data_IF_099902738421
#
_entry.id   IF_099902738421
#
_cell.length_a   1.000
_cell.length_b   1.000
_cell.length_c   1.000
_cell.angle_alpha   90.00
_cell.angle_beta   90.00
_cell.angle_gamma   90.00
#
_symmetry.space_group_name_H-M   'P 1'
#
loop_
_entity.id
_entity.type
_entity.pdbx_description
1 polymer ?
#
# COMPACT_ATOMS: atom_id res chain seq x y z
N UNK A 1 19.80 -23.30 8.02
CA UNK A 1 20.13 -21.78 7.90
C UNK A 1 19.35 -20.93 8.49
N UNK A 2 20.44 -20.47 9.18
CA UNK A 2 20.54 -18.82 9.96
C UNK A 2 20.10 -17.49 9.05
N UNK A 3 18.47 -17.07 8.95
CA UNK A 3 18.67 -16.31 8.69
C UNK A 3 18.56 -15.23 9.97
N UNK A 4 19.33 -14.48 10.91
CA UNK A 4 18.85 -14.34 12.43
C UNK A 4 18.54 -13.40 12.22
N UNK A 5 17.65 -12.42 11.18
CA UNK A 5 17.15 -11.05 11.59
C UNK A 5 16.16 -10.81 10.65
N UNK A 6 15.57 -12.17 10.12
CA UNK A 6 13.93 -11.86 9.90
C UNK A 6 13.12 -11.42 10.99
N UNK A 7 13.34 -10.03 11.36
CA UNK A 7 12.07 -9.63 12.53
C UNK A 7 11.01 -9.98 11.83
N UNK A 8 10.21 -10.99 12.81
CA UNK A 8 9.07 -11.70 12.43
C UNK A 8 7.74 -10.15 12.65
N UNK A 9 8.71 -9.06 12.99
CA UNK A 9 7.00 -7.64 13.18
C UNK A 9 7.64 -7.10 12.12
N UNK A 10 8.36 -6.92 11.17
CA UNK A 10 8.39 -6.01 9.92
C UNK A 10 7.19 -6.09 9.01
N UNK A 11 6.37 -7.08 9.11
CA UNK A 11 5.26 -7.58 8.14
C UNK A 11 3.98 -7.57 9.26
N UNK A 12 3.99 -6.97 10.24
CA UNK A 12 2.53 -6.94 10.95
C UNK A 12 2.93 -4.97 11.04
N UNK A 13 0.92 -5.04 11.18
CA UNK A 13 0.28 -4.04 11.19
C UNK A 13 -0.91 -3.75 11.50
N UNK A 14 -1.47 -2.36 11.73
CA UNK A 14 -2.70 -2.34 12.31
C UNK A 14 -3.37 -1.62 10.97
N UNK A 15 -4.81 -1.61 10.55
CA UNK A 15 -5.46 -1.84 9.45
C UNK A 15 -6.03 0.17 9.71
N UNK A 16 -6.25 0.40 8.73
CA UNK A 16 -6.57 1.49 8.27
C UNK A 16 -7.64 1.40 6.88
N UNK A 17 -8.96 1.11 7.61
CA UNK A 17 -9.99 0.99 6.51
C UNK A 17 -10.98 2.14 6.04
N UNK A 18 -10.93 1.69 4.35
CA UNK A 18 -11.40 2.73 3.39
C UNK A 18 -12.71 2.01 2.85
N UNK A 19 -13.76 2.96 2.56
CA UNK A 19 -14.50 1.80 0.97
C UNK A 19 -14.43 2.09 -0.21
N UNK A 20 -15.37 1.84 -1.07
CA UNK A 20 -15.05 1.98 -2.10
C UNK A 20 -14.53 2.92 -3.13
N UNK A 21 -14.05 2.99 -4.37
CA UNK A 21 -13.96 4.16 -4.94
C UNK A 21 -13.25 5.95 -4.29
N UNK A 22 -11.87 4.62 -3.51
CA UNK A 22 -10.92 5.81 -3.27
C UNK A 22 -10.08 6.64 -3.79
N UNK A 23 -10.30 8.08 -4.11
CA UNK A 23 -10.53 8.93 -5.87
C UNK A 23 -8.69 9.26 -5.18
N UNK A 24 -7.68 9.28 -6.39
CA UNK A 24 -6.99 10.44 -5.99
C UNK A 24 -6.67 11.74 -5.30
N UNK A 25 -7.40 12.48 -5.84
CA UNK A 25 -7.62 13.43 -4.83
C UNK A 25 -8.20 13.31 -3.64
N UNK A 26 -8.71 12.53 -2.65
CA UNK A 26 -9.34 12.16 -1.37
C UNK A 26 -7.80 11.07 -0.86
N UNK A 27 -6.74 10.87 -1.34
CA UNK A 27 -6.03 10.22 -1.23
C UNK A 27 -4.87 11.48 -0.79
N UNK A 28 -4.63 12.32 -1.70
CA UNK A 28 -3.75 13.69 -1.80
C UNK A 28 -4.58 14.64 -2.73
N UNK A 29 -5.12 15.62 -1.93
CA UNK A 29 -5.86 16.97 -2.89
C UNK A 29 -4.95 17.65 -3.89
N UNK A 30 -5.34 17.89 -4.87
CA UNK A 30 -4.72 18.76 -5.80
C UNK A 30 -4.21 20.08 -5.60
N UNK A 31 -4.51 20.80 -4.49
CA UNK A 31 -3.75 21.88 -4.06
C UNK A 31 -2.07 21.55 -3.57
N UNK A 32 -2.01 20.34 -2.95
CA UNK A 32 -0.68 19.94 -2.40
C UNK A 32 0.29 19.22 -3.50
N UNK A 33 -0.11 19.39 -5.10
CA UNK A 33 0.55 18.72 -6.29
C UNK A 33 1.67 19.74 -6.50
N UNK A 34 1.91 21.49 -5.42
CA UNK A 34 3.00 21.63 -5.67
C UNK A 34 3.99 21.65 -4.82
N UNK A 35 4.15 20.25 -4.42
CA UNK A 35 4.49 19.75 -3.15
C UNK A 35 5.50 18.37 -3.67
N UNK A 36 7.05 18.71 -3.83
CA UNK A 36 8.07 17.51 -4.30
C UNK A 36 8.43 16.73 -3.46
N UNK A 37 8.33 17.23 -2.10
CA UNK A 37 9.30 16.20 -0.95
C UNK A 37 8.02 15.31 -0.78
N UNK A 38 8.17 13.73 -0.72
CA UNK A 38 7.69 12.99 -0.29
C UNK A 38 6.96 13.03 0.98
N UNK A 39 7.63 13.04 2.25
CA UNK A 39 7.68 13.10 3.61
C UNK A 39 6.84 14.38 3.73
N UNK A 40 7.12 15.66 3.19
CA UNK A 40 5.72 16.68 3.58
C UNK A 40 4.94 16.24 2.66
N UNK A 41 4.37 15.87 1.84
CA UNK A 41 3.05 15.41 0.95
C UNK A 41 2.52 13.99 1.81
N UNK A 42 2.92 13.59 3.00
CA UNK A 42 2.72 12.19 3.57
C UNK A 42 1.95 12.71 4.54
N UNK A 43 1.98 14.24 5.19
CA UNK A 43 1.46 14.74 6.19
C UNK A 43 0.35 15.33 5.77
N UNK A 44 -0.14 15.23 4.51
CA UNK A 44 -1.99 15.58 3.75
C UNK A 44 -2.19 14.04 3.26
N UNK A 45 -1.81 13.51 3.38
CA UNK A 45 -2.37 12.63 2.94
C UNK A 45 -4.39 11.95 3.66
N UNK A 46 -4.93 11.61 3.19
CA UNK A 46 -6.53 11.57 3.54
C UNK A 46 -7.15 12.42 4.34
N UNK A 47 -6.07 13.68 4.60
CA UNK A 47 -6.61 14.84 4.66
C UNK A 47 -7.76 15.48 5.05
N UNK A 48 -8.56 14.88 4.20
CA UNK A 48 -10.18 15.52 4.41
C UNK A 48 -11.41 14.60 4.64
N UNK A 49 -10.70 13.08 4.67
CA UNK A 49 -11.70 12.47 4.97
C UNK A 49 -11.32 11.52 6.54
N UNK A 50 -9.78 11.47 6.83
CA UNK A 50 -9.07 10.55 8.06
C UNK A 50 -7.95 11.50 8.23
N UNK A 51 -8.03 13.06 8.89
CA UNK A 51 -7.23 14.10 8.76
C UNK A 51 -5.88 12.87 10.27
N UNK A 52 -6.25 11.98 11.27
CA UNK A 52 -5.75 11.34 12.06
C UNK A 52 -4.81 10.48 11.40
N UNK A 53 -5.04 9.90 10.10
CA UNK A 53 -4.12 9.13 9.33
C UNK A 53 -2.71 9.63 9.60
N UNK A 54 -2.74 10.55 8.60
CA UNK A 54 -1.37 11.14 8.94
C UNK A 54 0.06 11.52 9.91
N UNK A 55 -0.87 12.39 11.28
CA UNK A 55 -0.84 11.94 12.29
C UNK A 55 -0.50 10.97 12.96
N UNK A 56 -1.06 9.57 12.89
CA UNK A 56 -1.08 8.58 13.80
C UNK A 56 -0.88 6.98 13.48
N UNK A 57 -0.87 6.79 12.15
CA UNK A 57 -0.24 6.07 11.18
C UNK A 57 1.13 5.54 11.33
N UNK A 58 1.37 4.43 12.10
CA UNK A 58 2.90 3.66 12.28
C UNK A 58 3.51 3.31 10.85
N UNK A 59 4.62 3.11 11.04
CA UNK A 59 5.29 2.34 10.12
C UNK A 59 5.01 1.06 10.11
N UNK A 60 4.53 0.28 8.93
CA UNK A 60 3.90 -1.23 9.12
C UNK A 60 2.41 -1.04 9.08
N UNK A 61 1.78 0.01 9.18
CA UNK A 61 0.17 -0.26 8.88
C UNK A 61 -0.02 -0.61 7.55
N UNK A 62 -1.76 -0.69 7.59
CA UNK A 62 -1.97 -0.87 6.01
C UNK A 62 -3.16 -0.13 5.74
N UNK A 63 -3.73 -0.01 4.57
CA UNK A 63 -4.38 1.14 4.33
C UNK A 63 -5.25 -0.05 3.62
N UNK A 64 -6.41 -0.52 3.77
CA UNK A 64 -7.22 -1.58 3.54
C UNK A 64 -8.46 -0.77 2.87
N UNK A 65 -8.84 -0.82 1.50
CA UNK A 65 -10.43 -0.37 1.08
C UNK A 65 -10.54 -1.45 -0.05
N UNK A 66 -12.15 -1.53 -0.28
CA UNK A 66 -12.69 -2.16 -1.47
C UNK A 66 -12.61 -1.75 -2.86
N UNK A 67 -13.60 -1.67 -3.58
CA UNK A 67 -13.34 -1.92 -5.17
C UNK A 67 -12.32 -0.30 -5.63
N UNK A 68 -12.05 -0.26 -6.44
CA UNK A 68 -11.37 0.80 -7.74
C UNK A 68 -10.55 1.81 -6.96
N UNK A 69 -9.85 1.25 -5.90
CA UNK A 69 -8.86 2.34 -5.16
C UNK A 69 -7.75 2.69 -6.10
N UNK A 70 -7.89 4.19 -6.09
CA UNK A 70 -6.91 5.43 -6.97
C UNK A 70 -7.76 5.44 -8.05
N UNK A 71 -8.71 5.23 -8.05
CA UNK A 71 -9.77 6.06 -9.52
C UNK A 71 -9.72 7.99 -9.23
N UNK A 72 -9.92 8.21 -10.36
CA UNK A 72 -10.41 9.70 -10.70
C UNK A 72 -8.96 10.15 -11.47
N UNK A 73 -8.11 11.26 -11.35
CA UNK A 73 -7.22 11.57 -12.15
C UNK A 73 -6.20 11.32 -11.66
N UNK A 74 -4.86 11.28 -12.74
CA UNK A 74 -4.02 10.19 -12.53
C UNK A 74 -2.45 10.98 -12.70
N UNK A 75 -2.21 10.96 -11.06
CA UNK A 75 -1.55 11.87 -9.96
C UNK A 75 -0.56 10.88 -9.51
N UNK A 76 0.99 11.17 -9.98
CA UNK A 76 2.19 9.92 -9.26
C UNK A 76 2.16 10.55 -7.95
N UNK A 77 1.81 11.65 -7.83
CA UNK A 77 2.16 12.17 -5.71
C UNK A 77 0.72 11.14 -5.20
N UNK A 78 0.15 10.35 -5.61
CA UNK A 78 -0.96 10.06 -4.38
C UNK A 78 0.29 8.74 -3.85
N UNK A 79 0.45 7.67 -4.98
CA UNK A 79 1.30 6.36 -4.75
C UNK A 79 2.55 7.15 -3.89
N UNK A 80 2.85 8.01 -4.51
CA UNK A 80 4.22 8.50 -3.31
C UNK A 80 3.67 9.13 -2.35
N UNK A 81 3.12 9.60 -1.69
CA UNK A 81 2.57 10.10 -0.86
C UNK A 81 2.19 9.45 0.39
N UNK A 82 1.48 8.23 -0.05
CA UNK A 82 0.87 6.34 0.50
C UNK A 82 2.08 6.20 0.78
N UNK A 83 3.20 5.66 -0.14
CA UNK A 83 4.29 5.42 0.29
C UNK A 83 5.59 5.81 1.28
N UNK A 84 5.13 7.33 1.63
CA UNK A 84 5.99 8.26 2.30
C UNK A 84 5.18 7.96 3.68
N UNK A 85 4.11 7.70 3.93
CA UNK A 85 3.43 7.32 5.20
C UNK A 85 4.21 6.48 5.99
N UNK A 86 5.15 5.57 5.44
CA UNK A 86 5.79 4.46 5.85
C UNK A 86 4.55 3.23 6.36
N UNK A 87 3.49 3.23 5.47
CA UNK A 87 2.49 1.99 4.97
C UNK A 87 3.71 0.95 4.42
N UNK A 88 3.03 -0.25 5.15
CA UNK A 88 3.68 -2.06 4.49
C UNK A 88 3.42 -2.11 3.00
N UNK A 89 1.74 -1.78 3.27
CA UNK A 89 1.21 -2.10 1.77
C UNK A 89 -0.62 -1.47 1.72
N UNK A 90 -0.73 -1.25 0.51
CA UNK A 90 -2.22 -1.39 0.35
C UNK A 90 -2.81 -2.37 -0.21
N UNK A 91 -4.20 -2.82 0.25
CA UNK A 91 -4.88 -3.37 0.58
C UNK A 91 -6.24 -3.49 -0.29
N UNK A 92 -6.40 -3.40 -1.45
CA UNK A 92 -7.63 -3.45 -1.77
C UNK A 92 -8.53 -4.68 -2.84
N UNK A 93 -9.41 -4.67 -3.02
CA UNK A 93 -10.53 -5.98 -3.99
C UNK A 93 -9.99 -5.72 -5.49
N UNK A 94 -9.93 -4.56 -5.80
CA UNK A 94 -9.12 -3.45 -7.09
C UNK A 94 -8.55 -2.58 -7.01
N UNK A 95 -8.03 -1.98 -7.95
CA UNK A 95 -7.23 -1.28 -8.29
C UNK A 95 -8.11 -0.31 -9.83
N UNK A 96 -7.57 1.24 -9.71
CA UNK A 96 -7.58 1.85 -11.13
C UNK A 96 -6.34 1.51 -11.32
N UNK A 97 -6.47 1.13 -12.57
CA UNK A 97 -5.28 0.74 -13.78
C UNK A 97 -4.11 1.68 -13.71
N UNK A 98 -3.90 2.86 -14.16
CA UNK A 98 -3.16 3.97 -13.72
C UNK A 98 -2.53 3.97 -12.41
N UNK A 99 -3.00 4.10 -11.16
CA UNK A 99 -2.76 3.99 -9.89
C UNK A 99 -1.92 2.30 -9.58
N UNK A 100 -2.21 1.41 -9.90
CA UNK A 100 -1.69 0.27 -9.51
C UNK A 100 -0.30 0.19 -10.22
N UNK A 101 -0.07 0.38 -11.45
CA UNK A 101 0.89 0.58 -12.00
C UNK A 101 1.92 1.70 -11.57
N UNK A 102 1.09 2.50 -11.19
CA UNK A 102 2.42 3.86 -10.35
C UNK A 102 3.12 3.31 -9.25
N UNK A 103 2.09 2.71 -8.07
CA UNK A 103 2.47 2.19 -7.37
C UNK A 103 3.40 1.09 -7.27
N UNK A 104 3.57 0.46 -8.17
CA UNK A 104 4.32 -0.72 -8.44
C UNK A 104 5.71 -0.40 -8.79
N UNK A 105 5.70 0.91 -9.70
CA UNK A 105 6.74 1.61 -10.30
C UNK A 105 7.44 1.78 -9.24
N UNK A 106 6.87 2.66 -7.98
CA UNK A 106 7.71 3.56 -6.91
C UNK A 106 7.96 2.55 -6.28
N UNK A 107 7.27 1.08 -5.72
CA UNK A 107 7.53 0.17 -5.06
C UNK A 107 6.73 0.12 -3.84
N UNK A 108 5.62 0.64 -4.11
CA UNK A 108 4.39 0.55 -2.66
C UNK A 108 3.82 -0.40 -3.56
N UNK A 109 3.65 -1.43 -2.57
CA UNK A 109 3.14 -2.80 -2.33
C UNK A 109 1.88 -2.58 -2.75
N UNK A 110 1.04 -2.70 -3.37
CA UNK A 110 -0.46 -2.76 -3.74
C UNK A 110 -1.03 -4.23 -3.77
N UNK A 111 -1.89 -4.61 -3.03
CA UNK A 111 -2.19 -5.85 -2.82
C UNK A 111 -3.57 -6.14 -3.32
N UNK A 112 -3.92 -7.57 -4.26
CA UNK A 112 -5.30 -7.46 -4.21
C UNK A 112 -5.86 -8.65 -3.95
N UNK A 113 -6.76 -8.31 -3.25
CA UNK A 113 -7.64 -9.05 -2.58
C UNK A 113 -9.27 -9.42 -2.41
N UNK A 114 -10.18 -10.07 -2.55
CA UNK A 114 -11.48 -10.25 -3.05
C UNK A 114 -12.03 -10.35 -1.42
N UNK A 115 -11.34 -10.18 -0.26
CA UNK A 115 -12.06 -10.53 0.93
C UNK A 115 -11.57 -9.46 1.78
N UNK A 116 -11.19 -8.28 1.24
CA UNK A 116 -10.79 -6.92 2.28
C UNK A 116 -12.00 -6.48 2.91
N UNK A 117 -13.52 -6.70 2.62
CA UNK A 117 -14.79 -6.52 3.63
C UNK A 117 -15.09 -7.31 5.05
N UNK A 118 -13.92 -8.44 5.26
CA UNK A 118 -13.83 -9.02 6.33
C UNK A 118 -12.80 -8.69 7.21
N UNK A 119 -12.39 -7.45 6.86
CA UNK A 119 -11.04 -7.02 7.33
C UNK A 119 -11.84 -5.42 8.58
N UNK A 120 -11.97 -5.76 9.74
CA UNK A 120 -12.16 -4.61 10.15
C UNK A 120 -11.24 -3.10 10.37
N UNK A 121 -11.68 -1.95 10.66
CA UNK A 121 -10.93 -1.18 11.08
C UNK A 121 -9.73 -1.45 12.40
N UNK A 122 -8.68 -0.81 12.93
CA UNK A 122 -7.90 -1.61 13.84
C UNK A 122 -7.33 -2.56 13.96
N UNK A 123 -8.07 -3.77 12.70
CA UNK A 123 -7.36 -5.01 12.79
C UNK A 123 -6.16 -5.13 12.24
N UNK A 124 -5.35 -5.93 13.26
CA UNK A 124 -3.51 -6.40 13.33
C UNK A 124 -3.62 -7.66 11.86
N UNK A 125 -2.53 -6.99 11.56
CA UNK A 125 -2.73 -7.60 9.97
C UNK A 125 -0.85 -8.51 9.56
N UNK A 126 -0.61 -9.15 8.97
CA UNK A 126 0.37 -9.56 8.97
C UNK A 126 0.25 -10.66 7.21
N UNK A 127 1.19 -10.34 6.62
CA UNK A 127 1.31 -10.18 5.23
C UNK A 127 1.96 -11.31 4.88
N UNK A 128 1.84 -12.73 4.06
CA UNK A 128 2.84 -13.78 4.29
C UNK A 128 3.03 -13.32 2.59
N UNK A 129 4.20 -12.86 2.15
CA UNK A 129 4.59 -13.31 0.51
C UNK A 129 4.88 -13.98 -0.31
N UNK A 130 5.47 -15.32 0.38
CA UNK A 130 5.71 -16.08 0.02
C UNK A 130 4.55 -17.36 -0.54
N UNK A 131 3.37 -17.14 0.54
CA UNK A 131 1.95 -17.83 0.50
C UNK A 131 0.96 -17.34 0.02
N UNK A 132 1.00 -16.04 -0.06
CA UNK A 132 0.22 -14.93 -0.89
C UNK A 132 -1.16 -14.92 -0.16
N UNK A 133 -0.54 -15.00 1.24
CA UNK A 133 -1.73 -14.98 2.42
C UNK A 133 -1.69 -13.68 3.44
N UNK A 134 -2.87 -13.09 3.72
CA UNK A 134 -2.75 -12.49 4.82
C UNK A 134 -3.48 -13.07 5.84
N UNK A 135 -2.70 -12.91 7.41
CA UNK A 135 -3.45 -13.10 8.39
C UNK A 135 -4.16 -12.00 8.95
N UNK A 136 -4.89 -12.17 9.72
CA UNK A 136 -5.50 -11.51 10.29
C UNK A 136 -5.85 -11.85 11.90
N UNK A 137 -4.61 -11.37 12.57
CA UNK A 137 -4.37 -11.66 14.04
C UNK A 137 -5.66 -11.19 14.75
N UNK A 138 -6.11 -10.37 14.97
CA UNK A 138 -7.36 -9.71 15.58
C UNK A 138 -8.61 -10.81 15.19
N UNK A 139 -8.62 -11.58 14.54
CA UNK A 139 -10.08 -12.30 13.97
C UNK A 139 -9.67 -13.68 13.96
N UNK A 140 -8.19 -14.04 13.91
CA UNK A 140 -8.02 -15.30 13.87
C UNK A 140 -8.07 -16.19 12.56
N UNK A 141 -7.98 -14.65 10.81
CA UNK A 141 -8.61 -15.29 9.59
C UNK A 141 -7.57 -15.14 9.17
N UNK A 142 -7.61 -15.81 7.57
CA UNK A 142 -6.78 -15.93 6.66
C UNK A 142 -7.10 -15.56 5.41
N UNK A 143 -6.95 -14.60 4.34
CA UNK A 143 -7.41 -14.35 2.97
C UNK A 143 -5.95 -14.49 2.39
N UNK A 144 -6.60 -14.73 0.97
CA UNK A 144 -5.56 -15.02 -0.26
C UNK A 144 -5.47 -13.48 -1.02
N UNK A 145 -4.10 -13.32 -1.09
CA UNK A 145 -3.68 -12.21 -1.94
C UNK A 145 -3.98 -12.56 -3.48
N UNK A 146 -4.42 -12.48 -4.79
CA UNK A 146 -3.77 -12.63 -5.78
C UNK A 146 -2.73 -12.15 -5.91
N UNK A 147 -1.87 -13.38 -7.04
CA UNK A 147 -0.22 -13.54 -6.93
C UNK A 147 -0.31 -12.35 -7.96
N UNK A 148 0.74 -11.33 -7.72
CA UNK A 148 1.44 -10.43 -9.03
C UNK A 148 2.27 -11.36 -10.08
N UNK A 149 1.79 -11.30 -11.33
CA UNK A 149 3.00 -11.61 -12.78
C UNK A 149 4.18 -11.43 -11.95
N UNK A 150 4.69 -12.08 -12.56
CA UNK A 150 6.35 -12.26 -12.44
C UNK A 150 7.43 -11.12 -12.30
N UNK A 151 6.96 -10.11 -13.33
CA UNK A 151 7.49 -9.15 -14.04
C UNK A 151 7.26 -8.01 -12.83
N UNK A 152 6.43 -8.09 -12.45
CA UNK A 152 5.63 -7.06 -11.63
C UNK A 152 6.19 -7.20 -10.18
N UNK A 153 6.24 -8.52 -9.99
CA UNK A 153 7.13 -9.18 -8.32
C UNK A 153 8.05 -8.54 -8.24
N UNK A 154 8.86 -8.90 -9.16
CA UNK A 154 10.66 -8.32 -9.89
C UNK A 154 10.70 -7.42 -9.55
N UNK A 155 10.01 -5.95 -10.15
CA UNK A 155 10.03 -4.84 -9.85
C UNK A 155 10.02 -3.98 -8.38
N UNK A 156 8.65 -4.78 -7.73
CA UNK A 156 7.96 -4.34 -6.36
C UNK A 156 9.27 -4.77 -5.55
N UNK A 157 10.03 -6.52 -5.73
CA UNK A 157 10.99 -6.95 -5.09
C UNK A 157 12.39 -6.08 -5.11
N UNK A 158 12.75 -5.25 -6.62
CA UNK A 158 13.87 -3.92 -6.22
C UNK A 158 13.19 -2.58 -5.90
N UNK A 159 12.45 -2.20 -5.41
CA UNK A 159 11.88 -1.23 -4.53
C UNK A 159 11.74 -0.17 -6.04
N UNK A 160 11.28 -0.94 -7.01
CA UNK A 160 10.75 0.17 -8.14
C UNK A 160 11.42 0.11 -9.28
N UNK A 161 10.91 0.40 -10.43
CA UNK A 161 11.23 0.61 -11.69
C UNK A 161 12.61 1.12 -12.21
N UNK A 162 12.94 2.38 -11.65
CA UNK A 162 14.39 2.37 -11.17
C UNK A 162 15.20 1.92 -11.17
N UNK A 163 14.93 1.25 -10.15
CA UNK A 163 16.24 0.20 -9.05
C UNK A 163 16.57 -1.33 -10.11
N UNK A 164 15.12 -1.40 -10.81
CA UNK A 164 15.16 -2.54 -11.54
C UNK A 164 15.51 -2.45 -12.62
N UNK A 165 15.39 -1.38 -13.45
CA UNK A 165 16.62 -1.12 -14.09
C UNK A 165 18.10 -0.74 -14.25
N UNK A 166 17.96 -0.45 -13.08
CA UNK A 166 19.49 -0.43 -12.61
C UNK A 166 19.95 -1.72 -12.60
N UNK A 167 19.24 -2.67 -12.19
CA UNK A 167 19.94 -3.53 -12.08
C UNK A 167 19.82 -4.71 -12.97
N UNK A 168 19.34 -4.43 -14.09
CA UNK A 168 19.62 -5.03 -15.24
C UNK A 168 20.55 -4.48 -16.34
N UNK A 169 21.57 -3.25 -15.88
CA UNK A 169 22.35 -2.51 -16.46
C UNK A 169 23.81 -2.99 -15.62
N UNK A 170 24.02 -4.16 -14.95
CA UNK A 170 24.97 -4.69 -14.41
C UNK A 170 25.49 -6.02 -14.53
#
# INVERSE_FOLDING_TARGET
SFYPFLDFKDNMGRTWKFGNDVDTDVIIQGKYLVINDPAELAKHVFENIRPEFAKKAEKGDFVVAGENFGCGSSREHAPLALKATGIEAVIAKSYARIFFRNAINIGLKALECAETDKIDDGDELEVDYERNTIINKTKNEQYKINPLPDFLKEILEKGGLVNYCKSLLR
#
